data_IF_914046376238
#
_entry.id   IF_914046376238
#
_cell.length_a   1.000
_cell.length_b   1.000
_cell.length_c   1.000
_cell.angle_alpha   90.00
_cell.angle_beta   90.00
_cell.angle_gamma   90.00
#
_symmetry.space_group_name_H-M   'P 1'
#
loop_
_entity.id
_entity.type
_entity.pdbx_description
1 polymer ?
#
# COMPACT_ATOMS: atom_id res chain seq x y z
N UNK A 1 9.29 -7.81 1.85
CA UNK A 1 9.75 -8.51 0.91
C UNK A 1 8.76 -9.45 0.61
N UNK A 2 8.14 -9.16 -1.07
CA UNK A 2 7.23 -9.09 -1.82
C UNK A 2 7.65 -10.89 -2.22
N UNK A 3 6.92 -12.02 -2.20
CA UNK A 3 7.26 -13.72 -3.15
C UNK A 3 5.83 -13.62 -3.96
N UNK A 4 6.11 -13.30 -5.34
CA UNK A 4 5.39 -13.66 -6.28
C UNK A 4 5.08 -15.04 -6.36
N UNK A 5 4.15 -15.85 -6.66
CA UNK A 5 3.77 -16.70 -7.16
C UNK A 5 3.29 -16.61 -8.27
N UNK A 6 3.92 -17.02 -9.49
CA UNK A 6 3.07 -17.17 -10.45
C UNK A 6 2.48 -18.44 -11.01
N UNK A 7 2.39 -19.44 -10.02
CA UNK A 7 1.10 -20.06 -10.86
C UNK A 7 -0.33 -20.01 -10.00
N UNK A 8 -0.45 -19.10 -9.29
CA UNK A 8 -2.00 -18.49 -8.14
C UNK A 8 -1.95 -17.17 -8.65
N UNK A 9 -1.30 -16.89 -9.45
CA UNK A 9 -1.79 -15.01 -10.01
C UNK A 9 -1.75 -14.28 -8.70
N UNK A 10 -1.53 -14.23 -7.71
CA UNK A 10 -1.09 -13.35 -6.80
C UNK A 10 0.04 -12.93 -6.27
N UNK A 11 0.34 -11.74 -5.38
CA UNK A 11 1.33 -11.28 -4.83
C UNK A 11 1.11 -11.51 -3.12
N UNK A 12 2.29 -12.12 -2.30
CA UNK A 12 1.80 -12.19 -1.08
C UNK A 12 2.62 -10.74 -0.29
N UNK A 13 1.83 -9.96 0.25
CA UNK A 13 2.24 -8.74 0.66
C UNK A 13 2.29 -8.75 2.41
N UNK A 14 3.58 -8.81 2.67
CA UNK A 14 3.62 -8.94 4.50
C UNK A 14 4.45 -7.21 4.62
N UNK A 15 3.37 -6.97 5.78
CA UNK A 15 3.34 -5.32 6.52
C UNK A 15 3.72 -5.56 7.86
N UNK A 16 4.52 -4.46 7.97
CA UNK A 16 5.31 -4.54 9.71
C UNK A 16 4.38 -2.80 9.74
N UNK A 17 3.40 -2.33 10.85
CA UNK A 17 3.37 -1.25 11.12
C UNK A 17 3.18 -0.58 12.45
N UNK A 18 3.29 0.08 13.15
CA UNK A 18 3.13 0.52 14.40
C UNK A 18 1.28 0.50 14.60
N UNK A 19 0.73 -0.12 14.95
CA UNK A 19 -0.89 0.33 15.20
C UNK A 19 -1.37 1.37 16.72
N UNK A 20 -1.03 2.20 16.25
CA UNK A 20 -1.57 3.74 17.53
C UNK A 20 -2.54 3.54 18.64
N UNK A 21 -3.17 2.10 17.48
CA UNK A 21 -5.00 2.26 18.90
C UNK A 21 -4.82 1.29 19.52
N UNK A 22 -3.99 0.22 19.40
CA UNK A 22 -3.47 -1.08 20.51
C UNK A 22 -2.46 -0.79 21.16
N UNK A 23 -1.38 0.67 20.49
CA UNK A 23 0.06 0.52 21.09
C UNK A 23 1.25 -0.44 20.96
N UNK A 24 0.97 -0.85 19.72
CA UNK A 24 2.08 -2.19 19.35
C UNK A 24 2.48 -2.01 18.00
N UNK A 25 3.58 -2.78 17.86
CA UNK A 25 3.41 -3.34 16.42
C UNK A 25 3.03 -4.31 15.67
N UNK A 26 2.18 -4.08 14.59
CA UNK A 26 1.45 -5.48 13.79
C UNK A 26 1.98 -5.49 12.54
N UNK A 27 1.82 -7.08 12.45
CA UNK A 27 2.17 -8.06 11.16
C UNK A 27 1.09 -8.11 10.71
N UNK A 28 0.44 -7.80 9.13
CA UNK A 28 -0.19 -8.52 8.66
C UNK A 28 0.92 -9.01 7.57
N UNK A 29 -0.33 -10.17 6.83
CA UNK A 29 0.12 -10.78 5.70
C UNK A 29 -1.60 -10.50 4.94
N UNK A 30 -1.36 -10.19 3.30
CA UNK A 30 -2.06 -10.13 2.48
C UNK A 30 -1.83 -10.81 1.37
N UNK A 31 -2.90 -11.37 0.79
CA UNK A 31 -2.62 -11.03 -0.77
C UNK A 31 -3.11 -10.55 -1.74
N UNK A 32 -2.61 -9.82 -2.74
CA UNK A 32 -2.56 -8.79 -3.51
C UNK A 32 -3.24 -9.44 -4.59
N UNK A 33 -4.59 -9.31 -5.68
CA UNK A 33 -4.71 -9.67 -6.93
C UNK A 33 -4.73 -8.59 -7.77
N UNK A 34 -5.02 -8.52 -8.68
CA UNK A 34 -4.97 -7.17 -9.82
C UNK A 34 -6.10 -7.57 -10.58
N UNK A 35 -7.19 -7.23 -10.29
CA UNK A 35 -7.99 -6.85 -11.49
C UNK A 35 -8.27 -5.76 -12.88
N UNK A 36 -8.95 -5.74 -13.65
CA UNK A 36 -9.67 -5.30 -14.88
C UNK A 36 -10.79 -5.25 -14.77
N UNK A 37 -11.02 -2.94 -14.91
CA UNK A 37 -12.53 -3.00 -14.88
C UNK A 37 -13.11 -2.61 -16.56
N UNK A 38 -14.48 -2.65 -16.22
CA UNK A 38 -15.03 -2.48 -17.61
C UNK A 38 -14.49 -1.50 -18.44
N UNK A 39 -13.73 -1.52 -19.66
CA UNK A 39 -13.17 -0.35 -21.00
C UNK A 39 -11.73 -0.21 -20.52
N UNK A 40 -11.42 -1.01 -19.51
CA UNK A 40 -9.49 -1.13 -19.05
C UNK A 40 -9.43 -1.84 -20.02
N UNK A 41 -8.06 -2.10 -20.77
CA UNK A 41 -7.42 -3.03 -21.36
C UNK A 41 -6.06 -3.73 -20.77
N UNK A 42 -5.81 -3.02 -19.65
CA UNK A 42 -4.88 -3.43 -18.38
C UNK A 42 -5.72 -3.25 -17.16
N UNK A 43 -4.76 -4.27 -16.18
CA UNK A 43 -5.62 -3.94 -14.87
C UNK A 43 -5.35 -2.67 -14.30
N UNK A 44 -6.29 -2.41 -13.51
CA UNK A 44 -6.22 -1.00 -12.93
C UNK A 44 -6.90 -1.18 -11.49
N UNK A 45 -7.48 -2.65 -11.22
CA UNK A 45 -7.94 -2.67 -9.75
C UNK A 45 -6.78 -3.27 -8.87
N UNK A 46 -6.70 -2.54 -7.31
CA UNK A 46 -5.73 -3.50 -6.75
C UNK A 46 -6.49 -4.00 -6.18
N UNK A 47 -6.61 -5.57 -5.33
CA UNK A 47 -7.90 -6.30 -4.87
C UNK A 47 -6.76 -7.44 -3.20
N UNK A 48 -7.06 -6.66 -2.63
CA UNK A 48 -6.21 -7.60 -1.55
C UNK A 48 -6.99 -8.33 -0.79
N UNK A 49 -7.17 -9.46 -1.09
CA UNK A 49 -7.63 -10.53 -0.20
C UNK A 49 -7.10 -10.99 1.32
N UNK A 50 -8.52 -10.33 2.12
CA UNK A 50 -7.34 -10.38 3.42
C UNK A 50 -7.88 -11.90 4.27
N UNK A 51 -7.37 -12.19 4.85
CA UNK A 51 -6.71 -14.00 5.11
C UNK A 51 -8.28 -14.56 5.88
N UNK A 52 -8.43 -15.92 6.10
CA UNK A 52 -9.83 -16.37 6.44
C UNK A 52 -10.39 -15.69 8.16
N UNK A 53 -9.91 -14.96 8.64
CA UNK A 53 -10.02 -14.34 9.78
C UNK A 53 -10.47 -12.99 9.64
N UNK A 54 -11.62 -12.42 8.19
CA UNK A 54 -12.53 -11.60 7.76
C UNK A 54 -13.32 -12.82 7.14
N UNK A 55 -14.92 -13.42 7.76
CA UNK A 55 -15.44 -14.38 7.27
C UNK A 55 -15.84 -13.93 5.95
N UNK A 56 -16.57 -15.09 5.60
CA UNK A 56 -17.43 -14.88 4.17
C UNK A 56 -18.09 -13.61 4.27
N UNK A 57 -18.42 -12.37 3.94
CA UNK A 57 -19.14 -11.50 3.69
C UNK A 57 -18.80 -9.70 3.47
N UNK A 58 -17.69 -10.01 4.16
CA UNK A 58 -17.34 -8.30 4.30
C UNK A 58 -17.45 -7.66 2.08
N UNK A 59 -17.54 -6.55 1.74
CA UNK A 59 -17.49 -6.62 0.50
C UNK A 59 -15.80 -6.43 0.40
N UNK A 60 -15.32 -6.84 -1.06
CA UNK A 60 -14.24 -7.11 -1.66
C UNK A 60 -13.94 -5.73 -1.49
N UNK A 61 -12.51 -5.65 -0.79
CA UNK A 61 -12.03 -4.42 -0.30
C UNK A 61 -11.43 -3.65 -2.10
N UNK A 62 -11.86 -3.15 -2.82
CA UNK A 62 -11.20 -3.01 -4.00
C UNK A 62 -10.46 -1.24 -4.33
N UNK A 63 -9.42 -1.35 -4.66
CA UNK A 63 -8.65 -0.08 -4.99
C UNK A 63 -8.11 -0.28 -6.13
N UNK A 64 -8.91 1.32 -6.47
CA UNK A 64 -8.28 1.42 -8.04
C UNK A 64 -6.93 2.60 -8.21
N UNK A 65 -6.34 1.70 -9.02
CA UNK A 65 -4.74 2.41 -9.11
C UNK A 65 -5.34 3.76 -10.04
N UNK A 66 -4.73 4.55 -9.56
CA UNK A 66 -4.84 6.50 -10.43
C UNK A 66 -3.40 6.43 -10.99
N UNK A 67 -2.52 5.68 -10.92
CA UNK A 67 -0.92 5.85 -11.70
C UNK A 67 -0.18 4.88 -10.91
N UNK A 68 0.66 4.72 -11.76
CA UNK A 68 2.13 3.97 -11.48
C UNK A 68 2.54 4.13 -12.35
N UNK A 69 3.83 3.48 -12.51
CA UNK A 69 4.63 3.67 -13.33
C UNK A 69 5.37 2.14 -13.88
N UNK A 70 4.64 1.43 -12.73
CA UNK A 70 5.06 0.11 -12.49
C UNK A 70 6.68 -0.24 -11.71
N UNK A 71 7.30 0.75 -11.42
CA UNK A 71 8.68 0.59 -11.14
C UNK A 71 9.09 1.38 -9.70
N UNK A 72 8.57 2.67 -9.38
CA UNK A 72 9.26 3.02 -8.40
C UNK A 72 8.04 3.43 -7.47
N UNK A 73 6.60 3.54 -7.88
CA UNK A 73 5.76 4.25 -7.19
C UNK A 73 4.02 3.57 -7.68
N UNK A 74 3.39 3.97 -7.10
CA UNK A 74 1.56 3.51 -6.91
C UNK A 74 0.81 4.81 -5.83
N UNK A 75 -0.01 5.16 -7.40
CA UNK A 75 -1.37 6.09 -6.73
C UNK A 75 -2.23 5.78 -6.36
N UNK A 76 -2.87 5.24 -5.21
CA UNK A 76 -3.83 4.49 -5.12
C UNK A 76 -5.03 4.94 -4.43
N UNK A 77 -6.30 4.80 -5.05
CA UNK A 77 -7.63 5.34 -4.54
C UNK A 77 -7.83 4.79 -2.93
N UNK A 78 -8.69 5.14 -2.01
CA UNK A 78 -9.15 4.52 -0.78
C UNK A 78 -11.16 4.91 -1.13
N UNK A 79 -11.64 4.35 -1.55
CA UNK A 79 -13.23 4.82 -2.02
C UNK A 79 -13.77 5.28 -0.50
N UNK A 80 -14.04 3.87 0.56
CA UNK A 80 -14.38 4.49 1.65
C UNK A 80 -14.58 5.34 2.39
N UNK A 81 -12.63 6.86 2.23
CA UNK A 81 -12.91 7.68 2.62
C UNK A 81 -12.67 8.72 1.83
N UNK A 82 -13.07 8.71 0.67
CA UNK A 82 -12.40 9.51 -0.46
C UNK A 82 -10.94 9.81 -0.55
N UNK A 83 -10.50 8.92 0.08
CA UNK A 83 -9.09 8.47 0.36
C UNK A 83 -8.06 8.87 -1.11
N UNK A 84 -6.64 8.74 -0.17
CA UNK A 84 -5.58 8.41 -1.37
C UNK A 84 -4.43 8.03 -1.08
N UNK A 85 -3.70 7.22 -1.47
CA UNK A 85 -1.95 6.46 -0.62
C UNK A 85 -0.85 6.57 -1.95
N UNK A 86 -0.03 7.14 -1.74
CA UNK A 86 1.32 7.49 -2.58
C UNK A 86 2.22 6.05 -1.96
N UNK A 87 2.46 5.13 -2.60
CA UNK A 87 3.29 3.83 -2.16
C UNK A 87 4.30 4.03 -3.04
N UNK A 88 6.22 3.47 -2.33
CA UNK A 88 6.88 4.08 -3.20
C UNK A 88 8.26 2.99 -2.19
N UNK A 89 8.96 2.99 -3.24
CA UNK A 89 10.32 2.08 -2.24
C UNK A 89 11.19 3.01 -1.74
N UNK A 90 11.81 2.96 -0.50
CA UNK A 90 12.51 3.52 0.57
C UNK A 90 13.29 4.45 -0.14
N UNK A 91 14.21 4.27 -1.19
CA UNK A 91 14.52 5.19 -2.10
C UNK A 91 14.40 6.15 -2.73
N UNK A 92 12.56 6.14 -3.25
CA UNK A 92 11.55 7.01 -3.41
C UNK A 92 11.06 8.44 -2.80
N UNK A 93 11.06 7.85 -1.28
CA UNK A 93 10.90 8.77 0.25
C UNK A 93 11.88 9.45 -0.22
N UNK A 94 12.47 9.43 -0.02
CA UNK A 94 14.17 10.50 0.01
C UNK A 94 14.13 11.73 -1.12
N UNK A 95 12.96 11.46 -2.63
CA UNK A 95 13.43 11.66 -3.64
C UNK A 95 11.26 12.84 -3.89
N UNK A 96 11.12 13.18 -2.80
CA UNK A 96 9.80 14.03 -2.73
C UNK A 96 10.08 14.95 -3.99
N UNK A 97 10.80 15.09 -5.18
CA UNK A 97 10.65 15.78 -6.33
C UNK A 97 10.25 14.90 -7.55
N UNK A 98 10.23 13.61 -7.45
CA UNK A 98 9.65 12.45 -8.12
C UNK A 98 8.32 13.16 -9.27
N UNK A 99 8.03 12.36 -9.99
CA UNK A 99 6.75 12.87 -11.09
C UNK A 99 5.51 12.22 -10.16
N UNK A 100 5.93 10.97 -9.50
CA UNK A 100 5.30 10.50 -8.43
C UNK A 100 4.21 11.39 -7.55
N UNK A 101 5.47 12.07 -7.32
CA UNK A 101 4.64 12.93 -5.83
C UNK A 101 3.65 14.43 -6.78
N UNK A 102 4.27 14.54 -7.78
CA UNK A 102 3.37 15.89 -8.89
C UNK A 102 1.97 15.25 -9.29
N UNK A 103 1.75 14.05 -9.82
CA UNK A 103 0.90 13.50 -9.71
C UNK A 103 -0.06 13.46 -8.43
N UNK A 104 0.69 12.61 -7.68
CA UNK A 104 -0.33 12.83 -5.98
C UNK A 104 -0.58 13.92 -5.46
N UNK A 105 0.08 14.95 -5.60
CA UNK A 105 -0.35 16.47 -5.72
C UNK A 105 -1.73 16.83 -6.90
N UNK A 106 -1.85 16.49 -7.66
CA UNK A 106 -2.96 16.87 -8.28
C UNK A 106 -4.11 16.12 -8.65
N UNK A 107 -3.56 14.61 -8.47
CA UNK A 107 -4.89 13.56 -8.27
C UNK A 107 -4.98 13.72 -6.97
N UNK A 108 -4.71 13.92 -5.76
CA UNK A 108 -5.19 13.57 -4.34
C UNK A 108 -5.15 15.00 -3.60
N UNK A 109 -6.25 15.18 -2.49
CA UNK A 109 -6.21 15.89 -1.67
C UNK A 109 -5.67 16.55 -0.88
N UNK A 110 -5.89 17.90 -0.63
CA UNK A 110 -4.36 18.78 -0.12
C UNK A 110 -4.16 18.40 1.54
N UNK A 111 -5.22 18.18 1.72
CA UNK A 111 -4.92 16.86 3.29
C UNK A 111 -3.83 15.81 3.06
N UNK A 112 -2.65 16.02 3.65
CA UNK A 112 -1.49 14.42 3.34
C UNK A 112 -0.94 14.71 4.97
N UNK A 113 -0.58 13.08 5.02
CA UNK A 113 0.06 12.57 6.00
C UNK A 113 0.91 11.61 5.87
N UNK A 114 1.39 11.47 6.61
CA UNK A 114 3.13 10.92 6.25
C UNK A 114 2.54 9.72 7.17
N UNK A 115 2.72 8.44 6.91
CA UNK A 115 2.42 7.26 7.28
C UNK A 115 3.70 6.86 7.40
N UNK A 116 5.13 6.68 6.82
CA UNK A 116 6.04 6.54 7.17
C UNK A 116 7.28 7.97 7.36
N UNK A 117 8.19 7.27 8.29
CA UNK A 117 9.32 8.20 8.83
C UNK A 117 9.98 7.57 9.06
N UNK A 118 11.57 7.88 8.53
CA UNK A 118 12.40 6.88 8.91
C UNK A 118 13.31 7.39 10.41
N UNK A 119 12.98 8.22 11.02
CA UNK A 119 12.98 8.78 12.30
C UNK A 119 12.47 7.92 12.96
N UNK A 120 11.15 7.84 12.92
CA UNK A 120 10.37 6.70 13.81
C UNK A 120 10.42 5.20 13.82
N UNK A 121 10.39 4.96 11.99
CA UNK A 121 10.58 3.61 12.12
C UNK A 121 11.86 2.97 11.85
N UNK A 122 12.85 3.73 11.65
CA UNK A 122 14.27 3.63 11.60
C UNK A 122 15.01 3.27 13.55
N UNK A 123 14.43 3.89 14.22
CA UNK A 123 14.43 4.05 15.24
C UNK A 123 13.87 2.92 16.24
N UNK A 124 12.53 2.20 16.00
CA UNK A 124 11.81 1.17 16.16
C UNK A 124 12.96 -0.08 15.74
N UNK A 125 13.62 -0.21 14.82
CA UNK A 125 14.14 -0.99 14.22
C UNK A 125 15.26 -1.34 15.25
N UNK A 126 16.05 -0.13 14.87
CA UNK A 126 17.36 -0.14 15.71
C UNK A 126 16.93 -0.67 17.43
N UNK A 127 15.98 -0.23 18.43
CA UNK A 127 15.55 -0.76 19.38
C UNK A 127 15.42 -2.03 19.44
N UNK A 128 14.84 -2.79 18.65
CA UNK A 128 14.99 -4.76 18.77
C UNK A 128 16.35 -5.34 18.31
N UNK A 129 16.83 -4.54 17.74
CA UNK A 129 18.51 -4.90 17.71
C UNK A 129 19.30 -5.23 18.73
N UNK A 130 18.65 -4.47 19.88
CA UNK A 130 19.04 -3.97 21.14
C UNK A 130 18.51 -5.12 22.09
N UNK A 131 17.66 -6.13 22.07
CA UNK A 131 17.09 -6.80 22.78
C UNK A 131 17.27 -8.16 22.40
#
# INVERSE_FOLDING_TARGET
MHSKNEEEGFVVHKMEFWDTRASRMAKVETRLTTKKSKGYKISNLLVPQLGPSQGPGGPEAVFPLAFTDYETCAIIRVPEKDGCQLWTYEEGLRSLNGYCHFIYNVLCGKRKYDVYSDQLCGYLDKRREEL
#
